data_IF_357721608759
#
_entry.id   IF_357721608759
#
_cell.length_a   1.000
_cell.length_b   1.000
_cell.length_c   1.000
_cell.angle_alpha   90.00
_cell.angle_beta   90.00
_cell.angle_gamma   90.00
#
_symmetry.space_group_name_H-M   'P 1'
#
loop_
_entity.id
_entity.type
_entity.pdbx_description
1 polymer ?
#
# COMPACT_ATOMS: atom_id res chain seq x y z
N UNK A 1 0.00 16.13 -5.94
CA UNK A 1 1.13 15.00 -5.46
C UNK A 1 1.13 13.53 -6.15
N UNK A 2 1.64 12.49 -6.44
CA UNK A 2 1.47 11.62 -6.91
C UNK A 2 2.39 10.03 -6.08
N UNK A 3 1.86 9.54 -6.22
CA UNK A 3 1.92 8.06 -5.72
C UNK A 3 2.23 6.68 -6.49
N UNK A 4 3.51 6.16 -6.26
CA UNK A 4 3.97 4.55 -6.67
C UNK A 4 3.23 3.94 -5.71
N UNK A 5 3.17 2.36 -5.83
CA UNK A 5 3.14 1.44 -4.87
C UNK A 5 3.53 0.59 -5.41
N UNK A 6 4.34 -0.04 -5.10
CA UNK A 6 4.83 -1.35 -5.40
C UNK A 6 4.88 -2.48 -4.46
N UNK A 7 4.43 -3.72 -4.75
CA UNK A 7 4.69 -4.50 -3.86
C UNK A 7 5.30 -6.28 -4.73
N UNK A 8 6.31 -6.35 -3.87
CA UNK A 8 7.47 -7.01 -4.31
C UNK A 8 7.10 -8.51 -3.56
N UNK A 9 7.08 -9.56 -3.88
CA UNK A 9 6.59 -10.69 -3.45
C UNK A 9 6.44 -11.90 -4.47
N UNK A 10 5.26 -13.14 -3.84
CA UNK A 10 4.41 -14.21 -4.65
C UNK A 10 3.80 -13.30 -5.61
N UNK A 11 2.81 -12.00 -4.75
CA UNK A 11 1.70 -11.59 -5.36
C UNK A 11 2.37 -9.92 -5.65
N UNK A 12 3.55 -9.84 -6.71
CA UNK A 12 4.03 -8.77 -7.26
C UNK A 12 2.97 -7.70 -8.14
N UNK A 13 3.17 -6.43 -7.58
CA UNK A 13 2.24 -5.59 -8.78
C UNK A 13 2.77 -4.16 -8.09
N UNK A 14 2.37 -3.39 -9.60
CA UNK A 14 2.53 -2.10 -9.02
C UNK A 14 1.65 -0.82 -9.52
N UNK A 15 1.20 -0.26 -8.67
CA UNK A 15 0.36 0.42 -8.81
C UNK A 15 0.90 2.01 -9.34
N UNK A 16 0.19 2.52 -10.39
CA UNK A 16 1.22 4.13 -10.56
C UNK A 16 0.67 5.08 -10.36
N UNK A 17 0.68 5.94 -10.64
CA UNK A 17 0.59 7.73 -10.03
C UNK A 17 -0.72 7.67 -10.53
N UNK A 18 -1.38 7.13 -11.62
CA UNK A 18 -2.89 6.92 -12.70
C UNK A 18 -3.85 6.53 -11.98
N UNK A 19 -3.46 5.27 -10.68
CA UNK A 19 -3.98 4.18 -10.19
C UNK A 19 -4.37 5.01 -8.99
N UNK A 20 -3.55 5.52 -7.90
CA UNK A 20 -3.13 5.45 -6.75
C UNK A 20 -3.86 7.07 -6.34
N UNK A 21 -5.06 7.15 -6.02
CA UNK A 21 -5.25 8.83 -5.36
C UNK A 21 -4.79 9.23 -4.52
N UNK A 22 -4.94 8.33 -3.08
CA UNK A 22 -4.47 8.74 -2.08
C UNK A 22 -3.66 7.68 -1.09
N UNK A 23 -2.61 7.91 -0.57
CA UNK A 23 -1.82 6.78 0.50
C UNK A 23 -1.73 8.03 2.10
N UNK A 24 -2.35 7.19 3.32
CA UNK A 24 -2.04 7.36 4.15
C UNK A 24 -1.48 6.06 5.31
N UNK A 25 -0.61 6.93 6.25
CA UNK A 25 0.34 6.54 6.72
C UNK A 25 -0.18 6.38 8.31
N UNK A 26 0.04 5.52 8.99
CA UNK A 26 -0.49 5.56 10.45
C UNK A 26 0.64 4.58 11.08
N UNK A 27 0.84 5.46 12.48
CA UNK A 27 1.64 4.49 13.61
C UNK A 27 0.27 4.44 14.76
N UNK A 28 -0.44 3.12 15.23
CA UNK A 28 -0.80 2.92 15.84
C UNK A 28 0.02 2.46 17.36
N UNK A 29 -0.42 3.65 18.53
CA UNK A 29 -0.15 3.52 19.88
C UNK A 29 -0.40 3.17 20.69
N UNK A 30 -0.86 2.39 21.69
CA UNK A 30 -1.43 2.40 22.48
C UNK A 30 -1.45 3.87 23.57
N UNK A 31 -3.12 4.43 23.81
CA UNK A 31 -3.17 5.06 24.34
C UNK A 31 -2.98 5.30 26.08
N UNK A 32 -3.15 4.17 26.53
CA UNK A 32 -2.49 3.77 28.06
C UNK A 32 -0.46 3.86 28.25
N UNK A 33 -0.09 4.06 27.62
CA UNK A 33 1.64 4.41 27.22
C UNK A 33 2.23 5.84 27.96
N UNK A 34 2.37 5.66 28.99
CA UNK A 34 2.96 6.94 29.85
C UNK A 34 4.23 6.99 29.21
N UNK A 35 4.92 6.36 28.84
CA UNK A 35 6.56 5.61 28.05
C UNK A 35 6.04 5.43 26.15
N UNK A 36 7.61 5.35 25.37
CA UNK A 36 7.51 4.48 24.18
C UNK A 36 7.15 3.31 24.71
N UNK A 37 5.53 3.02 24.00
CA UNK A 37 5.23 1.93 23.61
C UNK A 37 5.67 0.94 23.18
N UNK A 38 5.72 -0.21 23.89
CA UNK A 38 6.73 -1.46 23.35
C UNK A 38 5.89 -1.87 22.29
N UNK A 39 4.39 -1.72 22.07
CA UNK A 39 3.15 -2.48 21.21
C UNK A 39 2.87 -1.63 20.33
N UNK A 40 3.64 -0.98 19.25
CA UNK A 40 3.40 -0.23 18.39
C UNK A 40 2.96 -0.79 16.99
N UNK A 41 2.20 -0.32 15.87
CA UNK A 41 1.67 -1.18 14.75
C UNK A 41 2.09 -0.23 13.73
N UNK A 42 1.95 -0.28 12.22
CA UNK A 42 2.61 0.38 11.47
C UNK A 42 1.46 0.06 10.81
N UNK A 43 0.33 0.77 9.91
CA UNK A 43 -0.47 0.63 8.80
C UNK A 43 -0.72 1.52 8.09
N UNK A 44 -0.94 1.29 6.67
CA UNK A 44 -0.82 2.12 5.39
C UNK A 44 -2.35 1.50 4.60
N UNK A 45 -3.37 2.91 4.38
CA UNK A 45 -4.78 2.85 3.77
C UNK A 45 -4.41 3.14 2.20
N UNK A 46 -4.58 2.59 1.34
CA UNK A 46 -4.13 3.30 -0.09
C UNK A 46 -5.77 3.13 -0.71
N UNK A 47 -6.16 4.00 -1.41
CA UNK A 47 -7.30 4.05 -2.23
C UNK A 47 -6.72 4.83 -3.04
N UNK A 48 -7.67 4.56 -4.61
CA UNK A 48 -7.58 4.43 -5.69
C UNK A 48 -8.36 3.90 -6.83
N UNK A 49 -8.47 4.26 -8.10
CA UNK A 49 -9.36 3.62 -9.01
C UNK A 49 -8.89 2.91 -9.80
N UNK A 50 -10.18 2.02 -10.01
CA UNK A 50 -9.97 0.46 -11.32
C UNK A 50 -10.19 0.86 -12.41
N UNK A 51 -8.91 0.82 -12.94
CA UNK A 51 -9.21 1.28 -14.57
C UNK A 51 -9.57 -0.20 -15.28
N UNK A 52 -9.79 0.10 -16.51
CA UNK A 52 -9.69 -1.04 -17.82
C UNK A 52 -8.07 -0.97 -18.28
N UNK A 53 -7.74 -1.67 -18.40
CA UNK A 53 -6.12 -1.61 -19.05
C UNK A 53 -6.87 -1.17 -20.46
N UNK A 54 -6.19 0.39 -21.07
CA UNK A 54 -6.21 1.03 -22.59
C UNK A 54 -5.33 0.04 -22.90
N UNK A 55 -5.48 -0.64 -24.36
CA UNK A 55 -4.93 -1.14 -25.21
C UNK A 55 -3.35 -1.94 -24.79
N UNK A 56 -4.05 -3.11 -24.46
CA UNK A 56 -2.68 -4.84 -24.59
C UNK A 56 -1.95 -4.56 -23.29
N UNK A 57 -2.01 -3.58 -22.23
CA UNK A 57 -1.54 -3.92 -20.79
C UNK A 57 -2.51 -5.24 -20.43
N UNK A 58 -1.88 -6.51 -20.30
CA UNK A 58 -2.50 -7.83 -19.75
C UNK A 58 -2.77 -7.69 -18.31
N UNK A 59 -1.78 -7.48 -17.65
CA UNK A 59 -1.56 -7.06 -15.86
C UNK A 59 -2.39 -5.61 -15.19
N UNK A 60 -3.93 -6.26 -14.84
CA UNK A 60 -4.66 -5.60 -13.90
C UNK A 60 -3.93 -5.48 -13.01
N UNK A 61 -3.01 -4.23 -12.38
CA UNK A 61 -2.33 -4.56 -10.95
C UNK A 61 -3.35 -4.73 -9.82
N UNK A 62 -4.38 -3.79 -10.15
CA UNK A 62 -5.63 -3.46 -9.33
C UNK A 62 -6.61 -5.01 -9.05
N UNK A 63 -6.40 -5.53 -10.36
CA UNK A 63 -6.88 -7.36 -10.01
C UNK A 63 -5.70 -7.79 -8.99
N UNK A 64 -4.43 -7.73 -9.32
CA UNK A 64 -3.51 -8.04 -8.42
C UNK A 64 -3.68 -7.81 -6.94
N UNK A 65 -3.95 -6.79 -6.75
CA UNK A 65 -4.57 -6.57 -5.43
C UNK A 65 -5.39 -6.81 -5.07
N UNK A 66 -6.65 -7.21 -5.74
CA UNK A 66 -8.05 -7.59 -5.01
C UNK A 66 -7.58 -9.28 -4.70
N UNK A 67 -6.42 -9.98 -5.46
CA UNK A 67 -6.14 -11.54 -5.60
C UNK A 67 -5.64 -11.46 -4.38
N UNK A 68 -4.09 -10.60 -3.84
CA UNK A 68 -3.39 -10.66 -2.15
C UNK A 68 -4.34 -10.86 -1.86
N UNK A 69 -5.62 -9.83 -1.70
CA UNK A 69 -6.35 -9.97 -0.25
C UNK A 69 -7.14 -11.41 0.02
N UNK A 70 -7.30 -11.82 -1.01
CA UNK A 70 -7.65 -13.39 -0.80
C UNK A 70 -6.45 -14.34 -0.30
N UNK A 71 -5.10 -14.13 0.27
CA UNK A 71 -3.98 -14.87 0.38
C UNK A 71 -4.07 -15.08 2.03
N UNK A 72 -4.49 -15.95 2.52
CA UNK A 72 -4.33 -16.53 3.97
C UNK A 72 -3.27 -16.38 4.65
N UNK A 73 -3.39 -15.80 5.83
CA UNK A 73 -1.90 -15.47 6.72
C UNK A 73 -1.44 -16.48 6.88
N UNK A 74 -1.62 -17.69 6.75
CA UNK A 74 -0.90 -18.57 7.39
C UNK A 74 0.01 -19.08 6.11
N UNK A 75 0.06 -18.61 4.54
CA UNK A 75 0.74 -18.58 3.61
C UNK A 75 1.51 -17.48 3.82
N UNK A 76 3.06 -17.81 3.90
CA UNK A 76 4.31 -17.01 3.18
C UNK A 76 3.60 -16.16 2.18
N UNK A 77 3.05 -16.60 1.17
CA UNK A 77 2.52 -15.79 0.16
C UNK A 77 1.88 -14.47 0.06
N UNK A 78 1.33 -14.52 1.79
CA UNK A 78 0.52 -13.01 2.36
C UNK A 78 1.54 -12.30 2.85
N UNK A 79 2.63 -12.23 3.20
CA UNK A 79 3.35 -11.01 3.44
C UNK A 79 4.33 -10.90 1.81
N UNK A 80 4.05 -9.64 1.67
CA UNK A 80 4.98 -8.85 0.63
C UNK A 80 5.78 -7.50 1.58
N UNK A 81 6.81 -7.35 0.35
CA UNK A 81 7.35 -6.02 0.73
C UNK A 81 6.54 -4.85 0.16
N UNK A 82 6.45 -3.86 0.60
CA UNK A 82 5.92 -2.67 -0.25
C UNK A 82 6.85 -1.59 -0.05
N UNK A 83 6.63 -0.86 -1.05
CA UNK A 83 7.45 0.03 -1.20
C UNK A 83 6.70 1.10 -1.94
N UNK A 84 6.71 2.14 -1.36
CA UNK A 84 5.20 3.66 -1.74
C UNK A 84 6.14 4.71 -2.12
N UNK A 85 6.40 5.17 -2.83
CA UNK A 85 7.03 6.41 -3.32
C UNK A 85 5.72 7.76 -3.67
N UNK A 86 6.39 8.80 -2.94
CA UNK A 86 5.59 10.09 -2.62
C UNK A 86 6.21 10.86 -3.26
N UNK A 87 5.82 11.37 -4.63
CA UNK A 87 6.35 12.55 -5.86
C UNK A 87 5.32 14.20 -5.63
N UNK A 88 6.18 14.81 -5.76
CA UNK A 88 5.80 16.35 -5.99
C UNK A 88 6.84 17.16 -6.81
N UNK A 89 6.27 17.62 -7.59
CA UNK A 89 6.53 18.23 -8.76
C UNK A 89 7.64 17.40 -10.16
N UNK A 90 7.48 15.95 -9.93
CA UNK A 90 8.40 15.56 -10.29
C UNK A 90 9.31 14.80 -9.82
N UNK A 91 9.41 14.90 -8.55
CA UNK A 91 10.72 14.56 -7.50
C UNK A 91 9.87 13.48 -6.52
N UNK A 92 11.15 12.45 -6.14
CA UNK A 92 10.65 12.02 -5.13
C UNK A 92 10.96 12.68 -3.70
N UNK A 93 9.79 13.04 -3.32
CA UNK A 93 9.81 13.70 -1.70
C UNK A 93 10.12 12.33 -0.78
N UNK A 94 9.22 11.39 -0.93
CA UNK A 94 9.09 10.56 0.67
C UNK A 94 9.61 8.80 -0.16
N UNK A 95 9.91 7.89 0.35
CA UNK A 95 9.78 6.70 0.35
C UNK A 95 9.89 5.95 1.50
N UNK A 96 8.76 4.62 1.74
CA UNK A 96 8.14 4.10 2.43
C UNK A 96 8.32 2.64 2.24
N UNK A 97 9.37 1.60 2.95
CA UNK A 97 9.33 0.21 3.00
C UNK A 97 8.74 -0.35 4.00
N UNK A 98 7.86 -1.33 3.96
CA UNK A 98 7.54 -1.67 4.61
C UNK A 98 7.86 -3.45 4.29
N UNK A 99 8.18 -3.94 5.13
CA UNK A 99 9.33 -5.14 4.16
C UNK A 99 8.45 -6.65 4.45
N UNK A 100 7.35 -6.69 5.13
CA UNK A 100 6.75 -8.00 5.69
C UNK A 100 5.06 -7.05 5.80
N UNK A 101 4.67 -6.48 4.80
CA UNK A 101 3.16 -6.41 4.81
C UNK A 101 2.08 -7.42 4.69
N UNK A 102 1.43 -7.11 5.34
CA UNK A 102 -0.18 -8.08 4.85
C UNK A 102 -1.32 -7.35 4.20
N UNK A 103 -2.39 -7.88 3.93
CA UNK A 103 -3.70 -6.90 3.79
C UNK A 103 -4.33 -7.40 4.89
N UNK A 104 -5.38 -6.14 5.46
CA UNK A 104 -6.13 -6.50 6.39
C UNK A 104 -7.23 -6.20 6.01
N UNK A 105 -7.58 -5.34 5.44
CA UNK A 105 -8.83 -5.33 4.48
C UNK A 105 -8.77 -4.24 3.08
N UNK A 106 -9.60 -5.33 2.74
CA UNK A 106 -9.81 -4.44 0.91
C UNK A 106 -11.37 -4.71 0.35
N UNK A 107 -11.29 -3.42 -0.09
CA UNK A 107 -13.02 -2.60 -0.24
C UNK A 107 -12.89 -2.89 -2.08
N UNK A 108 -14.02 -2.79 -2.57
CA UNK A 108 -14.38 -2.20 -3.88
C UNK A 108 -15.46 -1.12 -4.19
N UNK A 109 -15.71 -0.65 -4.93
CA UNK A 109 -17.27 0.46 -4.81
C UNK A 109 -17.16 0.75 -6.17
N UNK A 110 -17.93 -0.25 -6.76
CA UNK A 110 -18.26 0.54 -8.35
C UNK A 110 -19.74 0.93 -8.45
N UNK A 111 -19.72 1.68 -9.79
CA UNK A 111 -20.66 2.88 -9.57
C UNK A 111 -21.33 3.42 -11.13
N UNK A 112 -22.47 2.96 -11.39
CA UNK A 112 -22.97 3.17 -12.75
C UNK A 112 -22.86 4.72 -12.93
N UNK A 113 -23.00 5.74 -11.72
CA UNK A 113 -23.03 7.04 -11.79
C UNK A 113 -21.47 7.70 -12.43
N UNK A 114 -20.61 7.36 -12.16
CA UNK A 114 -19.25 7.97 -12.57
C UNK A 114 -18.85 6.66 -13.68
N UNK A 115 -18.98 5.59 -13.64
CA UNK A 115 -18.72 4.54 -14.81
C UNK A 115 -16.93 4.43 -14.29
N UNK A 116 -16.67 4.59 -12.81
CA UNK A 116 -15.07 3.95 -12.65
C UNK A 116 -15.47 3.36 -11.07
N UNK A 117 -14.67 2.37 -10.96
CA UNK A 117 -14.70 1.45 -9.85
C UNK A 117 -13.63 2.24 -8.92
N UNK A 118 -13.73 2.09 -7.63
CA UNK A 118 -12.71 2.17 -6.48
C UNK A 118 -12.59 1.56 -5.77
N UNK A 119 -11.13 1.61 -5.26
CA UNK A 119 -10.46 0.25 -4.21
C UNK A 119 -10.34 1.21 -2.88
N UNK A 120 -10.31 0.48 -1.77
CA UNK A 120 -9.38 1.05 -0.66
C UNK A 120 -8.64 -0.27 -0.23
N UNK A 121 -7.52 -0.90 0.19
CA UNK A 121 -6.79 -1.58 0.67
C UNK A 121 -5.79 -0.68 1.98
N UNK A 122 -6.11 -2.01 3.05
CA UNK A 122 -5.49 -1.39 4.51
C UNK A 122 -4.52 -2.58 4.43
N UNK A 123 -2.99 -1.90 4.69
CA UNK A 123 -2.04 -3.17 5.24
C UNK A 123 -1.49 -2.79 6.26
N UNK A 124 -0.84 -3.56 6.81
CA UNK A 124 -0.51 -3.83 8.16
C UNK A 124 1.33 -3.78 7.98
N UNK A 125 2.17 -3.81 9.09
CA UNK A 125 3.48 -4.50 8.27
C UNK A 125 3.65 -5.43 10.03
N UNK A 126 3.99 -6.51 9.71
CA UNK A 126 4.03 -7.88 10.54
C UNK A 126 5.48 -7.26 11.89
N UNK A 127 4.42 -7.48 12.88
CA UNK A 127 5.09 -7.06 14.28
C UNK A 127 6.41 -7.50 14.59
N UNK A 128 7.00 -8.40 14.63
CA UNK A 128 8.22 -8.66 14.80
C UNK A 128 8.98 -7.91 13.85
N UNK A 129 8.63 -7.10 13.08
CA UNK A 129 9.78 -6.70 11.82
C UNK A 129 9.25 -5.23 11.34
N UNK A 130 8.37 -4.52 12.67
CA UNK A 130 8.37 -3.11 12.87
C UNK A 130 9.59 -2.50 12.58
N UNK A 131 10.62 -2.48 13.25
CA UNK A 131 12.26 -1.97 13.27
C UNK A 131 12.74 -2.03 11.74
N UNK A 132 12.45 -3.13 11.07
CA UNK A 132 12.32 -2.71 9.80
C UNK A 132 12.10 -2.43 8.97
N UNK A 133 10.88 -1.23 8.87
CA UNK A 133 10.71 0.10 8.15
C UNK A 133 11.36 1.11 7.87
N UNK A 134 11.68 1.51 6.65
CA UNK A 134 12.75 2.02 5.99
C UNK A 134 11.68 3.72 5.61
N UNK A 135 12.20 4.89 6.14
CA UNK A 135 11.93 5.86 5.55
C UNK A 135 12.95 6.42 5.51
N UNK A 136 12.96 6.78 3.69
CA UNK A 136 14.02 7.61 3.51
C UNK A 136 12.96 8.85 2.14
N UNK A 137 13.43 10.34 2.61
CA UNK A 137 13.44 11.47 2.42
C UNK A 137 14.27 12.13 2.48
N UNK A 138 13.99 13.82 1.95
CA UNK A 138 15.42 15.09 2.08
C UNK A 138 16.41 14.16 0.40
N UNK A 139 15.79 13.71 0.04
CA UNK A 139 16.52 13.82 -1.32
C UNK A 139 17.40 15.10 -2.04
N UNK A 140 18.36 15.42 -2.30
CA UNK A 140 19.11 16.57 -2.93
C UNK A 140 18.09 16.73 -4.40
N UNK A 141 17.72 18.39 -4.18
CA UNK A 141 17.31 18.91 -5.48
C UNK A 141 18.36 18.94 -6.74
#
# INVERSE_FOLDING_TARGET
MAYIVKAEGANAFELTQETVESVKFLTNIPLDSDARAKDTGATIVITGKIRTAADGDLTDSTLKAAKWSHVPAESADAYQKVNIKTIAAGQTVREITYPDAFVISYAEHYDDETGVGTFTMTLRQKKDKLDQIQVAGGYAV
#
